data_IF_186022272234
#
_entry.id   IF_186022272234
#
_cell.length_a   1.000
_cell.length_b   1.000
_cell.length_c   1.000
_cell.angle_alpha   90.00
_cell.angle_beta   90.00
_cell.angle_gamma   90.00
#
_symmetry.space_group_name_H-M   'P 1'
#
loop_
_entity.id
_entity.type
_entity.pdbx_description
1 polymer ?
#
# COMPACT_ATOMS: atom_id res chain seq x y z
N UNK A 1 -2.00 -20.12 -18.90
CA UNK A 1 -2.42 -19.30 -18.21
C UNK A 1 -2.96 -17.68 -18.27
N UNK A 2 -4.09 -17.37 -17.94
CA UNK A 2 -5.20 -16.08 -18.11
C UNK A 2 -4.32 -15.08 -17.38
N UNK A 3 -4.08 -13.88 -18.20
CA UNK A 3 -3.57 -12.90 -17.39
C UNK A 3 -4.33 -12.57 -15.88
N UNK A 4 -5.70 -12.37 -15.76
CA UNK A 4 -6.13 -12.11 -14.71
C UNK A 4 -6.18 -13.36 -13.98
N UNK A 5 -5.56 -14.45 -13.78
CA UNK A 5 -4.91 -15.08 -12.71
C UNK A 5 -4.24 -14.63 -11.83
N UNK A 6 -3.09 -13.75 -12.81
CA UNK A 6 -1.69 -13.01 -11.96
C UNK A 6 -2.26 -11.86 -10.89
N UNK A 7 -3.85 -11.22 -10.58
CA UNK A 7 -4.05 -10.49 -9.91
C UNK A 7 -4.94 -11.10 -8.78
N UNK A 8 -5.19 -12.07 -8.74
CA UNK A 8 -5.62 -12.55 -8.16
C UNK A 8 -4.84 -13.39 -6.80
N UNK A 9 -4.42 -12.47 -5.64
CA UNK A 9 -3.26 -12.29 -4.75
C UNK A 9 -3.79 -11.36 -3.74
N UNK A 10 -4.43 -12.02 -2.76
CA UNK A 10 -4.80 -11.36 -1.19
C UNK A 10 -3.69 -11.50 0.07
N UNK A 11 -2.74 -10.43 -0.14
CA UNK A 11 -1.41 -10.32 0.13
C UNK A 11 -1.94 -10.23 1.88
N UNK A 12 -1.13 -11.15 2.66
CA UNK A 12 -0.89 -11.59 4.29
C UNK A 12 -0.18 -10.07 4.92
N UNK A 13 -0.60 -10.28 6.10
CA UNK A 13 0.48 -9.34 7.12
C UNK A 13 2.05 -9.20 6.82
N UNK A 14 2.41 -10.58 6.76
CA UNK A 14 3.19 -11.51 6.68
C UNK A 14 4.60 -10.79 5.36
N UNK A 15 3.84 -11.17 4.64
CA UNK A 15 4.27 -10.39 3.12
C UNK A 15 4.41 -9.48 3.24
N UNK A 16 3.63 -8.35 3.52
CA UNK A 16 3.78 -7.38 3.57
C UNK A 16 4.65 -6.69 4.41
N UNK A 17 5.21 -7.33 5.56
CA UNK A 17 6.29 -6.83 6.45
C UNK A 17 7.54 -6.48 5.88
N UNK A 18 7.65 -7.40 4.75
CA UNK A 18 9.09 -7.92 4.18
C UNK A 18 8.98 -6.10 3.42
N UNK A 19 8.02 -5.37 3.16
CA UNK A 19 8.03 -4.28 2.45
C UNK A 19 8.04 -2.95 3.11
N UNK A 20 7.80 -3.33 4.49
CA UNK A 20 7.85 -2.08 5.55
C UNK A 20 9.69 -1.11 5.67
N UNK A 21 10.29 -2.40 5.62
CA UNK A 21 11.88 -2.05 5.74
C UNK A 21 12.38 -1.81 4.55
N UNK A 22 11.45 -2.34 3.39
CA UNK A 22 12.10 -1.78 1.98
C UNK A 22 11.92 -0.23 1.29
N UNK A 23 10.06 -0.17 2.17
CA UNK A 23 9.61 1.51 1.91
C UNK A 23 10.34 2.10 2.53
N UNK A 24 10.70 1.86 4.20
CA UNK A 24 11.42 3.11 4.77
C UNK A 24 13.08 3.28 4.51
N UNK A 25 13.71 2.65 3.55
CA UNK A 25 14.86 2.82 2.90
C UNK A 25 14.67 3.56 1.91
N UNK A 26 13.89 3.67 1.12
CA UNK A 26 13.13 3.99 -0.01
C UNK A 26 13.19 5.82 0.37
N UNK A 27 12.22 5.92 1.57
CA UNK A 27 11.99 7.57 2.03
C UNK A 27 13.38 8.05 2.15
N UNK A 28 14.87 7.02 2.68
CA UNK A 28 15.74 8.01 2.79
C UNK A 28 16.40 8.66 1.08
N UNK A 29 16.15 7.73 0.15
CA UNK A 29 16.69 8.37 -1.39
C UNK A 29 15.94 8.99 -1.88
N UNK A 30 14.21 8.94 -1.90
CA UNK A 30 13.12 9.77 -2.41
C UNK A 30 12.88 10.74 -1.88
N UNK A 31 11.78 12.19 -2.23
CA UNK A 31 11.24 12.89 -1.29
C UNK A 31 9.74 12.29 -1.20
N UNK A 32 9.35 11.93 -2.05
CA UNK A 32 7.78 11.11 -2.30
C UNK A 32 8.52 9.43 -2.59
N UNK A 33 6.97 8.77 -1.70
CA UNK A 33 7.33 6.71 -2.27
C UNK A 33 5.53 6.79 -2.21
N UNK A 34 5.34 5.97 -3.40
CA UNK A 34 3.77 5.97 -3.79
C UNK A 34 4.00 4.50 -4.10
N UNK A 35 3.39 4.14 -3.10
CA UNK A 35 2.72 2.71 -2.80
C UNK A 35 1.70 2.29 -3.76
N UNK A 36 1.20 1.80 -4.40
CA UNK A 36 -0.18 1.20 -5.01
C UNK A 36 -0.22 -0.15 -5.32
N UNK A 37 -1.44 -0.83 -5.13
CA UNK A 37 -1.65 -2.17 -5.00
C UNK A 37 -2.60 -2.25 -6.48
N UNK A 38 -2.14 -3.00 -7.07
CA UNK A 38 -2.93 -3.92 -8.39
C UNK A 38 -3.08 -4.64 -8.22
N UNK A 39 -3.42 -5.86 -7.35
CA UNK A 39 -4.43 -7.23 -6.91
C UNK A 39 -5.99 -6.99 -7.23
N UNK A 40 -5.98 -6.78 -8.08
CA UNK A 40 -7.34 -6.25 -8.52
C UNK A 40 -8.56 -7.39 -9.04
N UNK A 41 -8.36 -8.01 -8.14
CA UNK A 41 -9.31 -9.31 -7.68
C UNK A 41 -10.48 -8.42 -6.28
N UNK A 42 -11.84 -8.81 -6.43
CA UNK A 42 -12.84 -8.25 -5.43
C UNK A 42 -12.44 -7.07 -4.54
N UNK A 43 -12.17 -7.20 -3.65
CA UNK A 43 -11.59 -6.00 -2.80
C UNK A 43 -10.15 -5.95 -2.21
N UNK A 44 -9.22 -6.51 -2.74
CA UNK A 44 -8.40 -7.45 -2.43
C UNK A 44 -7.20 -5.95 -2.20
N UNK A 45 -7.40 -5.70 -3.59
CA UNK A 45 -6.21 -4.37 -3.86
C UNK A 45 -6.47 -2.92 -2.35
N UNK A 46 -8.01 -2.92 -1.82
CA UNK A 46 -8.04 -1.73 -1.06
C UNK A 46 -7.71 -2.41 0.43
N UNK A 47 -8.22 -3.61 0.70
CA UNK A 47 -7.78 -4.31 1.81
C UNK A 47 -6.24 -4.47 1.98
N UNK A 48 -5.38 -4.90 1.23
CA UNK A 48 -4.26 -5.37 0.97
C UNK A 48 -3.43 -3.61 1.83
N UNK A 49 -3.86 -2.65 1.00
CA UNK A 49 -3.52 -1.05 1.07
C UNK A 49 -3.61 -1.04 2.34
N UNK A 50 -4.80 -1.08 3.01
CA UNK A 50 -5.47 -0.93 4.76
C UNK A 50 -4.09 -1.90 5.54
N UNK A 51 -4.05 -2.86 5.12
CA UNK A 51 -3.16 -3.86 5.74
C UNK A 51 -1.64 -2.97 5.75
N UNK A 52 -1.20 -3.01 4.86
CA UNK A 52 0.24 -2.21 4.76
C UNK A 52 0.46 -1.06 5.47
N UNK A 53 -1.05 -0.14 5.58
CA UNK A 53 -0.72 1.13 6.03
C UNK A 53 -1.02 0.92 7.46
N UNK A 54 -1.53 -0.24 8.34
CA UNK A 54 -1.56 -0.19 9.73
C UNK A 54 0.38 -0.95 10.10
N UNK A 55 0.78 -1.47 9.13
CA UNK A 55 1.94 -2.22 9.46
C UNK A 55 3.24 -0.46 9.50
N UNK A 56 2.88 -0.02 8.20
CA UNK A 56 3.71 1.48 8.30
C UNK A 56 3.37 2.30 9.83
N UNK A 57 2.15 2.35 10.55
CA UNK A 57 1.84 3.02 11.49
C UNK A 57 2.62 2.29 12.53
N UNK A 58 2.44 0.83 12.98
CA UNK A 58 3.35 -0.04 13.84
C UNK A 58 4.94 0.15 13.91
N UNK A 59 5.54 0.49 12.96
CA UNK A 59 6.68 0.93 12.01
C UNK A 59 7.45 2.71 12.52
N UNK A 60 6.08 3.04 12.63
CA UNK A 60 6.53 4.47 12.66
C UNK A 60 6.69 5.26 11.36
N UNK A 61 6.61 4.59 9.91
CA UNK A 61 6.81 4.74 9.15
C UNK A 61 5.65 5.93 8.66
N UNK A 62 6.01 7.58 8.56
CA UNK A 62 4.75 8.58 8.35
C UNK A 62 4.18 7.96 6.56
N UNK A 63 3.09 7.70 6.93
CA UNK A 63 2.22 7.60 5.35
C UNK A 63 1.18 8.43 5.15
N UNK A 64 0.52 8.43 4.31
CA UNK A 64 -0.77 9.12 3.79
C UNK A 64 -1.69 7.90 3.16
N UNK A 65 -2.94 7.93 3.19
CA UNK A 65 -4.06 7.12 2.12
C UNK A 65 -4.29 5.69 3.23
N UNK A 66 -5.07 4.88 2.64
CA UNK A 66 -6.08 3.99 2.91
C UNK A 66 -6.99 3.92 4.29
N UNK A 67 -6.78 5.19 5.05
CA UNK A 67 -7.34 5.39 6.32
C UNK A 67 -8.38 6.99 6.20
N UNK A 68 -7.22 7.55 5.70
CA UNK A 68 -8.01 9.10 5.89
C UNK A 68 -9.47 9.24 4.92
N UNK A 69 -9.98 10.14 5.39
CA UNK A 69 -11.64 10.22 4.86
C UNK A 69 -10.39 10.71 3.01
N UNK A 70 -11.29 10.82 2.07
CA UNK A 70 -11.25 11.59 0.75
C UNK A 70 -10.67 12.91 1.12
N UNK A 71 -10.09 13.78 0.65
CA UNK A 71 -10.05 15.22 0.59
C UNK A 71 -11.03 16.05 0.03
N UNK A 72 -11.27 16.82 0.99
CA UNK A 72 -12.29 17.63 0.65
C UNK A 72 -12.42 18.23 -0.71
N UNK A 73 -11.38 18.79 -0.85
CA UNK A 73 -10.72 19.78 -2.28
C UNK A 73 -9.66 18.24 -3.09
N UNK A 74 -10.54 18.76 -4.39
CA UNK A 74 -9.73 17.99 -5.54
C UNK A 74 -7.71 17.99 -4.83
N UNK A 75 -7.37 16.95 -4.99
CA UNK A 75 -5.92 16.88 -5.15
C UNK A 75 -5.49 16.46 -6.59
N UNK A 76 -5.72 17.36 -7.31
CA UNK A 76 -4.79 17.07 -8.08
C UNK A 76 -3.53 18.00 -8.41
N UNK A 77 -2.33 17.67 -9.17
CA UNK A 77 -1.37 18.94 -9.53
C UNK A 77 -1.62 20.00 -9.55
#
# INVERSE_FOLDING_TARGET
EKSSERFNWMYSPEELAEWVEKLGRLTEDADEVYALFNNNRDDFAPRSALLLRGLLDEAGIPAAGGIEPPPLAPTLF
#
